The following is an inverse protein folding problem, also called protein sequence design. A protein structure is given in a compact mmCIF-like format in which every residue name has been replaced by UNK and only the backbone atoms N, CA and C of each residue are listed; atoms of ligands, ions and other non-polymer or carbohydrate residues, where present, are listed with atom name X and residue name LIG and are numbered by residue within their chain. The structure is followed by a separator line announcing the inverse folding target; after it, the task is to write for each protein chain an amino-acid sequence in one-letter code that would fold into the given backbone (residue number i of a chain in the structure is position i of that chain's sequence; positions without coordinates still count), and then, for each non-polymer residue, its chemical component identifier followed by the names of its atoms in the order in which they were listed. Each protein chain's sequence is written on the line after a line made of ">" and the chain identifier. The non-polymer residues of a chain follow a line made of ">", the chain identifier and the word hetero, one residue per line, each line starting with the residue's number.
data_IF_604677578421
#
_entry.id   IF_604677578421
#
_cell.length_a   1.000
_cell.length_b   1.000
_cell.length_c   1.000
_cell.angle_alpha   90.00
_cell.angle_beta   90.00
_cell.angle_gamma   90.00
#
_symmetry.space_group_name_H-M   'P 1'
#
loop_
_entity.id
_entity.type
_entity.pdbx_description
1 polymer ?
#
# COMPACT_ATOMS: atom_id res chain seq x y z
N UNK A 1 0.44 -18.68 9.72
CA UNK A 1 0.24 -16.61 9.59
C UNK A 1 1.58 -16.50 8.89
N UNK A 2 1.07 -15.29 7.55
CA UNK A 2 1.69 -15.31 6.64
C UNK A 2 1.96 -13.39 6.72
N UNK A 3 2.72 -13.09 6.95
CA UNK A 3 3.36 -11.63 6.23
C UNK A 3 3.39 -10.98 5.20
N UNK A 4 2.61 -9.76 4.76
CA UNK A 4 3.40 -9.36 3.39
C UNK A 4 3.89 -7.74 3.70
N UNK A 5 5.12 -7.59 2.83
CA UNK A 5 5.48 -6.49 2.97
C UNK A 5 5.49 -5.87 0.91
N UNK A 6 4.48 -4.75 1.45
CA UNK A 6 4.28 -4.06 -0.06
C UNK A 6 4.98 -3.27 -0.33
N UNK A 7 5.57 -2.47 -1.41
CA UNK A 7 6.80 -1.03 -1.40
C UNK A 7 5.21 -0.12 -1.62
N UNK A 8 5.56 1.09 -0.86
CA UNK A 8 5.08 2.12 -1.12
C UNK A 8 5.28 3.43 -1.85
N UNK A 9 4.71 4.10 -2.82
CA UNK A 9 5.45 5.07 -3.88
C UNK A 9 4.66 6.92 -3.45
N UNK A 10 4.81 7.65 -2.55
CA UNK A 10 4.48 9.16 -2.15
C UNK A 10 5.15 9.92 -3.48
N UNK A 11 4.01 10.74 -3.81
CA UNK A 11 4.03 12.34 -4.55
C UNK A 11 3.06 12.98 -3.99
N UNK A 12 3.99 14.01 -4.34
CA UNK A 12 3.64 15.53 -3.86
C UNK A 12 2.40 15.87 -5.03
N UNK A 13 1.16 16.47 -4.54
CA UNK A 13 -0.05 16.40 -5.04
C UNK A 13 -0.60 17.40 -4.48
N UNK A 14 -1.62 17.96 -5.60
CA UNK A 14 -2.46 18.97 -5.18
C UNK A 14 -3.96 18.53 -5.01
N UNK A 15 -4.49 19.24 -3.87
CA UNK A 15 -6.39 18.48 -4.26
C UNK A 15 -6.88 19.67 -5.14
N UNK A 16 -8.25 19.76 -5.29
CA UNK A 16 -9.30 20.40 -6.75
C UNK A 16 -8.97 21.85 -6.43
N UNK A 17 -8.88 22.02 -4.78
CA UNK A 17 -8.60 23.43 -4.22
C UNK A 17 -7.37 24.08 -4.26
N UNK A 18 -6.59 23.39 -4.72
CA UNK A 18 -5.32 23.34 -4.56
C UNK A 18 -4.54 23.59 -3.64
N UNK A 19 -5.05 22.55 -2.25
CA UNK A 19 -4.48 22.59 -1.21
C UNK A 19 -3.41 21.14 -1.33
N UNK A 20 -2.22 21.34 -0.56
CA UNK A 20 -1.48 20.18 -0.67
C UNK A 20 -1.83 18.85 -0.46
N UNK A 21 -1.38 17.85 -0.86
CA UNK A 21 -2.09 16.62 -1.22
C UNK A 21 -0.69 15.62 -1.63
N UNK A 22 -0.97 14.37 -0.68
CA UNK A 22 0.00 13.60 -1.35
C UNK A 22 -0.40 12.36 -2.06
N UNK A 23 0.06 11.70 -2.83
CA UNK A 23 -0.43 10.64 -3.68
C UNK A 23 -0.04 9.38 -3.48
N UNK A 24 -0.58 8.84 -3.00
CA UNK A 24 0.66 7.28 -2.70
C UNK A 24 -0.29 6.06 -3.22
N UNK A 25 0.62 5.17 -3.86
CA UNK A 25 -0.20 3.73 -4.41
C UNK A 25 1.24 2.99 -3.71
N UNK A 26 0.48 1.57 -4.09
CA UNK A 26 1.22 0.33 -4.36
C UNK A 26 1.01 -0.34 -6.00
N UNK A 27 3.14 -0.13 -6.25
CA UNK A 27 2.52 -0.54 -7.92
C UNK A 27 2.63 -2.12 -8.17
N UNK A 28 2.66 -3.29 -7.49
CA UNK A 28 2.38 -4.10 -7.26
C UNK A 28 0.15 -4.94 -7.33
N UNK A 29 -0.04 -3.41 -6.55
CA UNK A 29 -1.61 -3.57 -6.76
C UNK A 29 -1.96 -2.93 -7.57
N UNK A 30 -2.53 -3.11 -9.03
CA UNK A 30 -2.93 -2.17 -9.99
C UNK A 30 -4.33 -1.48 -9.52
N UNK A 31 -4.48 -0.05 -9.51
CA UNK A 31 -5.33 0.89 -8.78
C UNK A 31 -5.78 1.10 -7.27
N UNK A 32 -4.85 -0.06 -6.58
CA UNK A 32 -4.68 0.73 -5.30
C UNK A 32 -3.95 2.02 -4.97
N UNK A 33 -4.54 2.83 -4.81
CA UNK A 33 -4.09 4.08 -4.36
C UNK A 33 -4.81 5.09 -3.54
N UNK A 34 -4.29 6.26 -3.20
CA UNK A 34 -5.33 6.87 -2.25
C UNK A 34 -4.32 8.32 -2.02
N UNK A 35 -4.86 9.69 -1.24
CA UNK A 35 -4.29 10.36 -0.90
C UNK A 35 -4.39 11.03 0.33
N UNK A 36 -3.82 11.73 0.95
CA UNK A 36 -3.92 12.31 2.22
C UNK A 36 -3.27 13.71 2.11
N UNK A 37 -3.44 14.46 3.53
CA UNK A 37 -2.95 15.78 3.26
C UNK A 37 -1.68 16.12 3.66
N UNK A 38 -1.30 15.01 4.57
CA UNK A 38 0.21 14.73 4.57
C UNK A 38 0.99 13.14 4.57
N UNK A 39 1.89 13.08 4.28
CA UNK A 39 2.78 11.96 4.41
C UNK A 39 1.91 10.28 4.90
N UNK A 40 1.99 10.99 6.44
CA UNK A 40 0.93 10.22 7.52
C UNK A 40 -0.06 9.61 6.85
N UNK A 41 -0.38 10.41 6.85
CA UNK A 41 -2.47 10.39 6.50
C UNK A 41 -2.20 9.79 4.97
N UNK A 42 -1.20 9.64 3.76
CA UNK A 42 -1.65 9.32 2.93
C UNK A 42 -1.07 7.97 2.93
N UNK A 43 0.06 7.26 4.25
CA UNK A 43 0.02 6.16 4.30
C UNK A 43 -0.52 5.18 4.73
N UNK A 44 -1.09 5.78 5.91
CA UNK A 44 -2.04 5.26 6.68
C UNK A 44 -3.60 4.55 5.74
N UNK A 45 -3.84 5.79 4.68
CA UNK A 45 -4.98 5.36 4.44
C UNK A 45 -4.29 4.57 3.31
N UNK A 46 -3.44 4.22 2.45
CA UNK A 46 -2.78 3.49 1.84
C UNK A 46 -3.00 2.02 2.51
N UNK A 47 -2.56 1.75 3.62
CA UNK A 47 -2.51 0.93 4.32
C UNK A 47 -4.01 0.33 4.37
N UNK A 48 -5.28 0.68 4.76
CA UNK A 48 -6.23 0.09 4.47
C UNK A 48 -6.55 -0.06 3.20
N UNK A 49 -6.12 0.91 2.48
CA UNK A 49 -6.74 0.36 0.99
C UNK A 49 -6.31 -1.27 0.32
N UNK A 50 -4.73 -1.39 0.91
CA UNK A 50 -4.25 -2.37 0.67
C UNK A 50 -5.00 -3.70 1.44
N UNK A 51 -5.12 -3.51 2.50
CA UNK A 51 -6.54 -4.69 3.64
C UNK A 51 -7.28 -4.88 2.39
N UNK A 52 -7.68 -3.97 1.96
CA UNK A 52 -8.94 -4.42 1.48
C UNK A 52 -9.35 -4.55 -0.13
N UNK A 53 -8.17 -4.43 -0.78
CA UNK A 53 -7.61 -5.18 -1.48
C UNK A 53 -7.00 -6.53 -1.31
N UNK A 54 -6.43 -6.74 -0.76
CA UNK A 54 -5.85 -8.48 -0.44
C UNK A 54 -7.36 -9.27 0.26
N UNK A 55 -7.90 -8.47 0.71
CA UNK A 55 -9.61 -9.12 1.08
C UNK A 55 -10.70 -9.39 0.26
N UNK A 56 -10.52 -8.79 -1.00
CA UNK A 56 -11.50 -8.65 -2.05
C UNK A 56 -10.49 -10.19 -3.11
N UNK A 57 -9.11 -10.02 -3.32
CA UNK A 57 -8.49 -11.18 -3.71
C UNK A 57 -8.90 -12.53 -2.86
N UNK A 58 -8.54 -12.79 -1.60
CA UNK A 58 -8.96 -14.09 -1.08
C UNK A 58 -10.67 -14.41 -1.09
N UNK A 59 -11.31 -13.44 -1.07
CA UNK A 59 -12.80 -14.00 -1.49
C UNK A 59 -12.84 -14.41 -2.71
N UNK A 60 -11.98 -13.74 -3.66
CA UNK A 60 -12.03 -14.20 -5.23
C UNK A 60 -11.29 -15.54 -5.01
N UNK A 61 -10.63 -15.76 -4.49
CA UNK A 61 -9.82 -17.32 -4.34
C UNK A 61 -8.61 -17.18 -5.35
N UNK A 62 -8.24 -15.61 -5.20
CA UNK A 62 -6.89 -15.50 -6.46
C UNK A 62 -5.59 -15.57 -5.43
N UNK A 63 -4.88 -15.95 -5.84
CA UNK A 63 -3.17 -15.42 -5.00
C UNK A 63 -3.23 -14.16 -4.44
N UNK A 64 -2.28 -13.86 -3.28
CA UNK A 64 -1.76 -12.46 -2.96
C UNK A 64 -0.56 -12.53 -4.05
N UNK A 65 -0.20 -11.13 -4.61
CA UNK A 65 1.10 -11.19 -5.24
C UNK A 65 2.42 -11.49 -4.46
N UNK A 66 3.20 -11.91 -5.06
CA UNK A 66 4.32 -12.16 -4.56
C UNK A 66 5.37 -11.81 -5.75
N UNK A 67 6.15 -10.69 -5.00
CA UNK A 67 7.00 -9.94 -6.55
C UNK A 67 7.99 -9.10 -5.87
N UNK A 68 9.55 -9.04 -5.60
CA UNK A 68 10.61 -9.05 -4.94
C UNK A 68 10.57 -7.77 -5.71
N UNK A 69 10.46 -7.76 -7.05
CA UNK A 69 11.12 -6.73 -7.83
C UNK A 69 10.54 -5.49 -7.86
N UNK A 70 9.08 -5.57 -7.88
CA UNK A 70 8.13 -4.61 -7.51
C UNK A 70 7.54 -4.59 -5.86
N UNK A 71 8.41 -5.14 -4.95
CA UNK A 71 8.63 -4.70 -3.13
C UNK A 71 7.49 -5.38 -2.81
N UNK A 72 6.95 -6.58 -3.10
CA UNK A 72 6.01 -7.64 -2.99
C UNK A 72 7.04 -8.76 -1.87
N UNK A 73 7.11 -8.58 -0.92
CA UNK A 73 7.69 -10.26 0.29
C UNK A 73 6.46 -10.72 0.83
N UNK A 74 6.83 -12.11 0.91
CA UNK A 74 5.71 -12.74 1.91
C UNK A 74 6.68 -13.17 3.09
N UNK A 75 6.77 -13.30 4.33
CA UNK A 75 6.87 -13.54 5.62
C UNK A 75 6.04 -14.84 6.19
N UNK A 76 7.38 -16.14 6.37
CA UNK A 76 6.53 -17.01 7.06
C UNK A 76 6.20 -17.01 8.70
N UNK A 77 6.95 -15.87 9.30
CA UNK A 77 6.50 -15.20 10.19
C UNK A 77 6.53 -13.83 10.56
N UNK A 78 5.85 -13.53 11.88
CA UNK A 78 5.35 -12.32 12.23
C UNK A 78 6.77 -11.28 12.29
N UNK A 79 7.17 -10.06 11.25
CA UNK A 79 8.14 -9.05 11.21
C UNK A 79 7.61 -7.77 11.55
N UNK A 80 8.99 -7.19 12.36
CA UNK A 80 9.10 -5.69 12.05
C UNK A 80 9.49 -4.97 11.43
N UNK A 81 9.15 -3.74 10.78
CA UNK A 81 9.65 -2.83 9.81
C UNK A 81 10.08 -1.44 10.49
N UNK A 82 11.31 -1.61 10.30
CA UNK A 82 12.43 -0.15 11.26
C UNK A 82 12.61 0.67 10.05
N UNK A 83 12.39 1.84 9.84
CA UNK A 83 12.69 2.98 9.00
C UNK A 83 13.54 3.83 9.62
N UNK A 84 15.23 3.55 9.52
CA UNK A 84 16.20 4.52 9.96
C UNK A 84 16.39 5.66 9.20
#
# INVERSE_FOLDING_TARGET
>A
MQSHIFSAVLEADQFEDGAPAFHAWCPALKGCHTWGHNQQEALARLEEAVELYLDDLRAAGEPIPVDPERGVIALSSPAVVVNL
#
